data_IF_429094898901
#
_entry.id   IF_429094898901
#
_cell.length_a   1.000
_cell.length_b   1.000
_cell.length_c   1.000
_cell.angle_alpha   90.00
_cell.angle_beta   90.00
_cell.angle_gamma   90.00
#
_symmetry.space_group_name_H-M   'P 1'
#
loop_
_entity.id
_entity.type
_entity.pdbx_description
1 polymer ?
#
# COMPACT_ATOMS: atom_id res chain seq x y z
N UNK A 1 5.04 -32.32 -11.56
CA UNK A 1 3.59 -31.83 -11.78
C UNK A 1 3.13 -31.98 -10.70
N UNK A 2 2.03 -31.01 -10.73
CA UNK A 2 0.45 -30.92 -9.38
C UNK A 2 0.20 -31.45 -10.07
N UNK A 3 -0.94 -32.60 -9.05
CA UNK A 3 -2.04 -33.33 -9.27
C UNK A 3 -3.18 -32.43 -9.30
N UNK A 4 -3.97 -32.73 -10.15
CA UNK A 4 -5.41 -31.97 -10.41
C UNK A 4 -6.74 -32.61 -9.54
N UNK A 5 -7.35 -32.11 -8.94
CA UNK A 5 -8.18 -32.97 -8.16
C UNK A 5 -9.77 -32.65 -8.60
N UNK A 6 -10.51 -33.46 -8.87
CA UNK A 6 -11.46 -33.17 -9.43
C UNK A 6 -12.92 -33.14 -8.76
N UNK A 7 -14.23 -32.18 -8.63
CA UNK A 7 -15.49 -32.58 -8.16
C UNK A 7 -16.36 -33.16 -9.03
N UNK A 8 -17.01 -34.01 -9.09
CA UNK A 8 -18.53 -34.62 -9.93
C UNK A 8 -19.36 -33.57 -9.49
N UNK A 9 -19.70 -32.93 -10.88
CA UNK A 9 -21.09 -32.00 -10.87
C UNK A 9 -22.00 -32.44 -11.96
N UNK A 10 -22.52 -33.61 -11.37
CA UNK A 10 -23.85 -34.21 -12.37
C UNK A 10 -23.03 -34.88 -13.44
N UNK A 11 -22.79 -35.55 -14.38
CA UNK A 11 -22.33 -35.81 -15.86
C UNK A 11 -21.16 -35.29 -15.52
N UNK A 12 -20.50 -34.87 -15.37
CA UNK A 12 -19.34 -33.91 -15.55
C UNK A 12 -18.08 -33.09 -14.41
N UNK A 13 -17.17 -33.79 -14.49
CA UNK A 13 -15.67 -33.31 -13.60
C UNK A 13 -15.24 -32.10 -13.83
N UNK A 14 -15.13 -31.46 -12.85
CA UNK A 14 -14.51 -30.11 -12.94
C UNK A 14 -13.46 -30.21 -11.59
N UNK A 15 -12.39 -29.40 -12.62
CA UNK A 15 -11.18 -29.27 -11.73
C UNK A 15 -11.33 -28.25 -10.21
N UNK A 16 -10.84 -28.64 -9.22
CA UNK A 16 -10.77 -28.24 -8.17
C UNK A 16 -9.67 -26.98 -7.97
N UNK A 17 -9.84 -25.85 -8.92
CA UNK A 17 -8.83 -24.57 -9.29
C UNK A 17 -8.99 -24.18 -7.78
N UNK A 18 -7.74 -24.28 -6.44
CA UNK A 18 -8.21 -23.17 -5.63
C UNK A 18 -6.76 -22.26 -5.51
N UNK A 19 -7.18 -20.54 -5.31
CA UNK A 19 -5.48 -20.04 -5.57
C UNK A 19 -4.88 -20.34 -3.70
N UNK A 20 -3.78 -19.65 -4.49
CA UNK A 20 -2.70 -20.14 -3.04
C UNK A 20 -3.29 -19.78 -1.78
N UNK A 21 -2.82 -19.55 -0.88
CA UNK A 21 -3.34 -18.95 0.40
C UNK A 21 -2.62 -17.78 0.57
N UNK A 22 -3.39 -16.65 0.49
CA UNK A 22 -3.16 -15.30 0.50
C UNK A 22 -3.55 -14.65 1.93
N UNK A 23 -1.94 -14.11 2.22
CA UNK A 23 -2.26 -12.73 3.85
C UNK A 23 -3.33 -12.21 3.89
N UNK A 24 -3.89 -12.74 4.93
CA UNK A 24 -5.56 -12.42 5.27
C UNK A 24 -5.30 -10.73 5.75
N UNK A 25 -4.11 -10.12 5.39
CA UNK A 25 -4.01 -8.83 6.66
C UNK A 25 -5.23 -7.56 5.83
N UNK A 26 -5.81 -6.39 5.80
CA UNK A 26 -6.46 -5.59 4.84
C UNK A 26 -5.25 -4.92 3.80
N UNK A 27 -5.67 -4.57 2.57
CA UNK A 27 -5.13 -3.56 1.88
C UNK A 27 -5.26 -2.29 2.49
N UNK A 28 -4.49 -1.48 2.96
CA UNK A 28 -4.59 0.01 3.49
C UNK A 28 -4.29 1.44 2.43
N UNK A 29 -4.35 2.09 2.91
CA UNK A 29 -4.88 3.64 1.89
C UNK A 29 -3.19 3.51 0.71
N UNK A 30 -1.91 3.28 0.96
CA UNK A 30 -0.61 2.88 -0.42
C UNK A 30 -1.00 2.01 -1.33
N UNK A 31 -1.44 0.79 -0.59
CA UNK A 31 -2.05 -0.38 -1.57
C UNK A 31 -2.98 0.19 -2.09
N UNK A 32 -3.76 0.24 -1.93
CA UNK A 32 -5.32 0.87 -2.90
C UNK A 32 -4.71 1.88 -3.59
N UNK A 33 -4.14 3.32 -3.38
CA UNK A 33 -3.46 3.77 -4.55
C UNK A 33 -2.53 3.16 -5.28
N UNK A 34 -1.74 2.42 -5.26
CA UNK A 34 -0.67 1.39 -6.45
C UNK A 34 -1.52 0.79 -6.99
N UNK A 35 -2.65 -0.49 -6.35
CA UNK A 35 -3.79 -0.65 -7.46
C UNK A 35 -4.26 0.00 -8.49
N UNK A 36 -4.37 1.12 -8.05
CA UNK A 36 -5.53 2.05 -9.03
C UNK A 36 -4.27 2.24 -9.82
N UNK A 37 -2.83 2.79 -9.61
CA UNK A 37 -2.03 3.71 -10.97
C UNK A 37 -1.99 2.49 -11.36
N UNK A 38 -1.75 0.96 -10.95
CA UNK A 38 -1.24 0.24 -11.85
C UNK A 38 -2.51 -0.87 -12.99
N UNK A 39 -3.59 -0.35 -12.59
CA UNK A 39 -4.70 -0.50 -13.42
C UNK A 39 -4.65 0.36 -14.44
N UNK A 40 -5.29 1.60 -13.83
CA UNK A 40 -4.70 2.91 -14.83
C UNK A 40 -3.91 3.17 -15.87
N UNK A 41 -2.45 3.09 -15.46
CA UNK A 41 -1.27 3.41 -16.25
C UNK A 41 0.00 2.66 -16.05
N UNK A 42 -0.77 1.07 -15.79
CA UNK A 42 0.14 0.09 -15.90
C UNK A 42 -0.15 -1.51 -16.17
N UNK A 43 -1.27 -1.07 -16.93
CA UNK A 43 -2.70 -2.83 -16.93
C UNK A 43 -1.58 -3.94 -17.27
N UNK A 44 -0.61 -3.97 -18.55
CA UNK A 44 0.53 -5.18 -18.46
C UNK A 44 0.85 -5.80 -17.24
N UNK A 45 1.87 -4.91 -16.40
CA UNK A 45 2.13 -5.08 -14.98
C UNK A 45 0.97 -5.82 -14.05
N UNK A 46 -0.34 -5.22 -14.23
CA UNK A 46 -1.24 -5.33 -13.34
C UNK A 46 -1.51 -6.80 -13.80
N UNK A 47 -1.97 -7.07 -14.62
CA UNK A 47 -2.22 -8.37 -15.48
C UNK A 47 -1.40 -9.56 -14.92
N UNK A 48 0.44 -9.20 -15.17
CA UNK A 48 1.14 -10.66 -14.44
C UNK A 48 1.10 -10.74 -13.17
N UNK A 49 1.03 -9.80 -12.30
CA UNK A 49 1.08 -9.99 -11.00
C UNK A 49 -0.48 -10.55 -10.78
N UNK A 50 -1.42 -10.46 -11.35
CA UNK A 50 -2.88 -11.01 -11.12
C UNK A 50 -2.35 -12.69 -11.23
N UNK A 51 -1.84 -12.89 -12.54
CA UNK A 51 -2.07 -13.70 -13.38
C UNK A 51 -0.68 -15.01 -12.63
N UNK A 52 -0.02 -13.93 -11.78
CA UNK A 52 1.46 -14.79 -11.06
C UNK A 52 0.99 -14.98 -9.56
N UNK A 53 -0.75 -14.69 -9.21
CA UNK A 53 -1.23 -14.81 -8.03
C UNK A 53 0.09 -13.55 -6.70
N UNK A 54 0.54 -12.69 -7.18
CA UNK A 54 1.30 -11.76 -6.57
C UNK A 54 0.83 -10.57 -5.93
N UNK A 55 0.06 -10.34 -6.52
CA UNK A 55 -0.90 -8.71 -6.87
C UNK A 55 -1.04 -8.68 -4.66
N UNK A 56 -1.71 -8.95 -4.48
CA UNK A 56 -2.10 -8.92 -2.83
C UNK A 56 -0.99 -8.93 -1.85
N UNK A 57 0.52 -9.90 -2.14
CA UNK A 57 1.56 -9.29 -1.54
C UNK A 57 2.26 -8.50 -1.83
N UNK A 58 2.49 -7.78 -3.04
CA UNK A 58 2.89 -6.31 -3.75
C UNK A 58 2.06 -5.21 -3.00
N UNK A 59 1.18 -5.67 -2.94
CA UNK A 59 0.06 -3.98 -2.51
C UNK A 59 0.19 -3.96 -0.74
N UNK A 60 0.08 -5.33 -0.46
CA UNK A 60 0.53 -5.28 1.19
C UNK A 60 2.20 -4.70 1.79
N UNK A 61 3.12 -5.32 1.05
CA UNK A 61 4.30 -4.73 0.91
C UNK A 61 4.77 -3.35 0.72
N UNK A 62 3.83 -2.57 -0.47
CA UNK A 62 3.94 -1.28 -0.07
C UNK A 62 3.30 -0.39 0.59
N UNK A 63 2.36 -0.98 1.10
CA UNK A 63 1.46 0.10 2.13
C UNK A 63 2.68 -0.38 3.40
N UNK A 64 3.01 -1.70 4.08
CA UNK A 64 3.95 -1.45 4.62
C UNK A 64 5.40 -0.50 4.86
N UNK A 65 5.81 -0.73 3.22
CA UNK A 65 7.31 0.39 3.13
C UNK A 65 6.69 1.62 3.13
N UNK A 66 5.97 2.21 2.61
CA UNK A 66 4.83 2.97 2.75
C UNK A 66 4.57 4.18 3.63
N UNK A 67 4.23 2.89 4.88
CA UNK A 67 4.47 3.47 6.55
C UNK A 67 5.76 3.89 6.99
N UNK A 68 6.41 2.68 6.70
CA UNK A 68 8.16 2.75 7.29
C UNK A 68 8.71 3.95 7.04
N UNK A 69 8.56 4.59 6.03
CA UNK A 69 8.78 5.69 5.44
C UNK A 69 8.78 7.04 5.90
N UNK A 70 7.20 6.66 5.87
CA UNK A 70 7.02 8.43 6.54
C UNK A 70 7.11 8.55 8.09
N UNK A 71 7.57 7.02 8.61
CA UNK A 71 7.92 7.08 10.25
C UNK A 71 9.07 7.37 10.58
N UNK A 72 10.01 6.70 9.81
CA UNK A 72 11.29 7.72 9.16
C UNK A 72 11.76 8.90 9.20
N UNK A 73 10.60 9.87 8.23
CA UNK A 73 10.85 10.60 7.78
C UNK A 73 10.22 12.16 8.53
N UNK A 74 8.80 11.83 8.84
CA UNK A 74 8.30 12.66 9.41
C UNK A 74 8.95 13.34 10.59
N UNK A 75 9.70 12.08 11.49
CA UNK A 75 10.43 12.96 12.67
C UNK A 75 11.45 14.06 12.77
N UNK A 76 12.39 13.54 11.22
CA UNK A 76 13.41 14.51 10.71
C UNK A 76 12.72 15.84 10.26
N UNK A 77 11.38 15.98 9.56
CA UNK A 77 11.14 16.76 9.17
C UNK A 77 10.27 17.95 9.94
N UNK A 78 9.65 17.42 11.10
CA UNK A 78 9.13 17.83 12.18
C UNK A 78 10.53 18.88 12.79
N UNK A 79 11.78 17.93 12.97
CA UNK A 79 12.90 18.69 13.82
C UNK A 79 13.22 20.37 12.63
N UNK A 80 13.47 19.61 12.13
CA UNK A 80 13.57 20.82 10.17
C UNK A 80 12.60 22.02 10.83
N UNK A 81 11.45 21.59 10.35
CA UNK A 81 11.16 23.25 10.64
C UNK A 81 10.55 23.80 12.05
N UNK A 82 10.75 23.07 13.51
CA UNK A 82 10.66 23.54 14.43
C UNK A 82 9.48 22.83 15.15
N UNK A 83 8.90 21.97 14.82
CA UNK A 83 7.20 21.97 15.33
C UNK A 83 7.74 21.01 16.82
N UNK A 84 7.60 21.56 17.84
CA UNK A 84 7.84 21.21 18.71
C UNK A 84 6.47 21.54 19.86
N UNK A 85 6.98 20.82 20.83
CA UNK A 85 5.90 20.72 21.45
C UNK A 85 5.78 22.08 22.71
N UNK A 86 6.68 23.30 22.94
CA UNK A 86 6.39 24.66 22.93
C UNK A 86 5.83 25.14 22.00
N UNK A 87 6.16 24.64 20.87
CA UNK A 87 5.03 25.18 19.81
C UNK A 87 3.70 25.14 19.70
N UNK A 88 3.50 24.14 19.90
CA UNK A 88 1.96 23.28 20.17
C UNK A 88 1.37 23.56 21.47
N UNK A 89 1.71 24.15 22.89
CA UNK A 89 1.48 25.00 23.75
C UNK A 89 1.15 26.47 23.35
N UNK A 90 2.76 27.27 22.71
CA UNK A 90 2.54 28.81 22.43
C UNK A 90 1.32 28.85 21.56
N UNK A 91 1.13 28.18 20.46
CA UNK A 91 0.25 28.14 18.96
C UNK A 91 -0.08 27.09 18.42
N UNK A 92 -1.04 26.52 19.24
CA UNK A 92 -1.98 25.03 18.79
C UNK A 92 -1.79 25.01 16.97
N UNK A 93 -2.59 26.26 16.60
CA UNK A 93 -3.19 25.92 15.14
C UNK A 93 -1.94 26.49 14.01
N UNK A 94 -1.13 27.04 14.60
CA UNK A 94 0.00 26.65 14.11
C UNK A 94 1.25 25.78 13.93
N UNK A 95 1.03 25.41 14.68
CA UNK A 95 1.41 23.78 15.45
C UNK A 95 0.93 22.69 13.98
N UNK A 96 -0.56 22.54 14.38
CA UNK A 96 -1.66 22.03 13.22
C UNK A 96 -1.51 22.09 11.65
N UNK A 97 -0.83 23.47 11.40
CA UNK A 97 -1.04 24.00 9.89
C UNK A 97 0.26 23.41 9.21
N UNK A 98 1.45 23.39 10.43
CA UNK A 98 2.94 22.94 9.99
C UNK A 98 2.99 21.21 9.73
N UNK A 99 2.33 20.72 10.77
CA UNK A 99 2.21 18.87 10.70
C UNK A 99 1.51 18.90 9.59
N UNK A 100 0.44 19.23 9.07
CA UNK A 100 -0.33 19.41 7.56
C UNK A 100 0.57 19.64 6.61
N UNK A 101 1.15 20.57 6.48
CA UNK A 101 2.29 20.77 5.29
C UNK A 101 2.99 19.77 5.65
N UNK A 102 4.14 19.33 6.54
CA UNK A 102 4.81 18.13 6.53
C UNK A 102 4.32 16.54 5.77
N UNK A 103 3.13 16.31 6.62
CA UNK A 103 2.33 15.11 6.08
C UNK A 103 1.71 15.58 4.47
N UNK A 104 1.26 16.06 4.50
CA UNK A 104 1.26 16.37 3.05
C UNK A 104 2.68 16.35 1.56
N UNK A 105 3.54 16.87 2.60
CA UNK A 105 4.95 16.49 1.67
C UNK A 105 5.67 15.24 1.75
N UNK A 106 5.41 14.32 2.96
CA UNK A 106 5.77 12.88 3.43
C UNK A 106 4.82 12.63 2.33
N UNK A 107 3.13 12.36 2.02
CA UNK A 107 2.41 12.16 1.19
C UNK A 107 3.34 12.27 -0.01
N UNK A 108 3.27 13.29 -0.55
CA UNK A 108 3.89 13.59 -2.29
C UNK A 108 5.08 12.95 -2.62
N UNK A 109 6.41 12.27 -1.57
CA UNK A 109 7.30 11.85 -1.61
C UNK A 109 6.92 10.12 -2.23
N UNK A 110 6.20 9.82 -1.11
CA UNK A 110 5.52 8.21 -0.86
C UNK A 110 4.84 8.02 -2.27
N UNK A 111 3.93 9.39 -2.70
CA UNK A 111 3.31 9.04 -4.05
C UNK A 111 4.89 9.00 -5.36
N UNK A 112 5.29 9.69 -5.60
CA UNK A 112 6.46 9.68 -6.43
C UNK A 112 7.33 8.14 -6.15
N UNK A 113 7.55 7.89 -5.28
CA UNK A 113 8.42 6.64 -5.01
C UNK A 113 7.88 5.27 -4.86
N UNK A 114 6.65 5.38 -4.49
CA UNK A 114 6.26 3.87 -4.55
C UNK A 114 4.91 3.96 -5.26
N UNK A 115 3.93 4.79 -5.66
CA UNK A 115 3.00 4.40 -6.26
C UNK A 115 2.92 4.70 -7.85
N UNK A 116 3.92 5.51 -8.35
CA UNK A 116 3.75 5.62 -9.45
C UNK A 116 5.29 5.23 -10.07
#
# INVERSE_FOLDING_TARGET
MNELTYTRCGDYYIPDLKLSEQPEAPIGKYGRMRQRYLKEHRPGLYSSLILSEMLYPHLLEIDRAARERIDAMLPRMMEAAGVTEELKARDPMRWVGLMNTLKAQAEEIILDELIL
#
